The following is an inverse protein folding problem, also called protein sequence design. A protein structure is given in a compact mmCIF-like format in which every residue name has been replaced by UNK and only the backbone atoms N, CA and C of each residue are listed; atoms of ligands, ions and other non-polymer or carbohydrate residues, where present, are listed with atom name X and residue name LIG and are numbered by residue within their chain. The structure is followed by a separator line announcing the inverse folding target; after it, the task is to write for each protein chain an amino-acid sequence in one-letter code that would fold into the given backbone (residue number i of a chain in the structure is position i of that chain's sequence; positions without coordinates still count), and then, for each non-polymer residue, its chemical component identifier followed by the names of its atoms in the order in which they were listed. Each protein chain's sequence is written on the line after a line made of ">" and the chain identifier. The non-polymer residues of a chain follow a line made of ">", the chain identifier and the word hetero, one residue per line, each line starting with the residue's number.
data_IF_985282435718
#
_entry.id   IF_985282435718
#
_cell.length_a   1.000
_cell.length_b   1.000
_cell.length_c   1.000
_cell.angle_alpha   90.00
_cell.angle_beta   90.00
_cell.angle_gamma   90.00
#
_symmetry.space_group_name_H-M   'P 1'
#
loop_
_entity.id
_entity.type
_entity.pdbx_description
1 polymer ?
#
# COMPACT_ATOMS: atom_id res chain seq x y z
N UNK A 1 -56.87 -10.35 -3.69
CA UNK A 1 -57.05 -9.59 -2.39
C UNK A 1 -57.19 -11.26 -1.38
N UNK A 2 -55.86 -11.61 -0.91
CA UNK A 2 -56.18 -12.36 0.35
C UNK A 2 -54.81 -11.93 1.26
N UNK A 3 -55.98 -11.14 2.55
CA UNK A 3 -55.20 -10.98 3.65
C UNK A 3 -54.22 -12.24 4.43
N UNK A 4 -53.64 -12.44 4.46
CA UNK A 4 -52.47 -13.35 5.49
C UNK A 4 -52.32 -12.72 6.90
N UNK A 5 -53.26 -12.68 8.03
CA UNK A 5 -52.67 -12.51 9.27
C UNK A 5 -52.00 -13.15 9.81
N UNK A 6 -50.42 -12.24 10.30
CA UNK A 6 -49.68 -13.06 10.95
C UNK A 6 -49.36 -12.72 12.75
N UNK A 7 -49.86 -14.00 13.35
CA UNK A 7 -49.98 -13.84 14.53
C UNK A 7 -48.62 -13.59 15.84
N UNK A 8 -48.45 -12.65 16.43
CA UNK A 8 -47.16 -12.36 17.05
C UNK A 8 -47.35 -13.28 18.11
N UNK A 9 -46.61 -14.19 18.77
CA UNK A 9 -46.17 -14.86 19.65
C UNK A 9 -45.21 -13.95 20.75
N UNK A 10 -45.95 -13.40 21.76
CA UNK A 10 -45.07 -12.80 23.41
C UNK A 10 -44.77 -14.05 23.98
N UNK A 11 -43.35 -13.83 23.68
CA UNK A 11 -42.33 -15.10 24.62
C UNK A 11 -42.29 -13.88 25.73
N UNK A 12 -42.52 -14.66 27.41
CA UNK A 12 -42.62 -13.84 28.30
C UNK A 12 -41.10 -14.68 28.65
N UNK A 13 -40.58 -13.60 29.52
CA UNK A 13 -39.10 -13.31 30.19
C UNK A 13 -39.56 -13.75 31.56
N UNK A 14 -38.66 -14.97 32.11
CA UNK A 14 -38.83 -15.41 33.30
C UNK A 14 -37.63 -14.33 34.02
N UNK A 15 -37.56 -13.85 35.20
CA UNK A 15 -35.95 -13.32 35.96
C UNK A 15 -35.19 -14.20 36.66
N UNK A 16 -33.91 -14.44 35.99
CA UNK A 16 -32.90 -15.75 36.57
C UNK A 16 -32.60 -14.27 38.08
N UNK A 17 -32.99 -15.32 38.80
CA UNK A 17 -32.02 -14.68 40.50
C UNK A 17 -30.62 -15.17 40.54
N UNK A 18 -29.82 -14.30 40.54
CA UNK A 18 -28.24 -14.45 40.49
C UNK A 18 -28.35 -14.32 42.18
N UNK A 19 -27.40 -15.40 42.70
CA UNK A 19 -27.22 -15.56 44.09
C UNK A 19 -26.05 -15.17 43.99
N UNK A 20 -25.33 -13.97 44.81
CA UNK A 20 -23.92 -13.60 45.27
C UNK A 20 -23.68 -14.23 46.52
N UNK A 21 -22.48 -15.20 46.25
CA UNK A 21 -22.29 -16.10 47.29
C UNK A 21 -20.58 -15.00 47.33
N UNK A 22 -20.36 -14.58 48.76
CA UNK A 22 -19.92 -13.67 49.00
C UNK A 22 -18.64 -14.79 50.04
N UNK A 23 -17.29 -15.02 49.24
CA UNK A 23 -15.98 -15.27 49.78
C UNK A 23 -15.65 -14.42 50.47
N UNK A 24 -15.62 -14.32 52.03
CA UNK A 24 -14.64 -13.30 52.61
C UNK A 24 -13.21 -14.32 53.36
N UNK A 25 -12.19 -13.46 52.55
CA UNK A 25 -10.92 -14.25 52.53
C UNK A 25 -9.93 -12.86 52.89
N UNK A 26 -10.25 -12.55 54.36
CA UNK A 26 -9.04 -11.75 54.94
C UNK A 26 -7.62 -12.11 55.10
N UNK A 27 -7.27 -12.53 53.74
CA UNK A 27 -5.26 -12.34 53.62
C UNK A 27 -4.85 -11.07 54.22
N UNK A 28 -3.62 -11.35 55.14
CA UNK A 28 -3.02 -10.20 55.54
C UNK A 28 -1.82 -9.53 54.53
N UNK A 29 -1.77 -8.14 54.23
CA UNK A 29 -1.33 -7.58 53.41
C UNK A 29 -0.26 -7.87 53.66
N UNK A 30 0.77 -8.58 52.70
CA UNK A 30 2.43 -8.60 52.08
C UNK A 30 2.70 -7.19 51.61
N UNK A 31 3.46 -6.27 52.19
CA UNK A 31 4.14 -5.49 51.73
C UNK A 31 4.49 -5.35 50.08
N UNK A 32 4.72 -4.93 49.01
CA UNK A 32 4.79 -5.04 47.41
C UNK A 32 6.67 -4.95 47.96
N UNK A 33 6.98 -6.04 47.48
CA UNK A 33 8.44 -6.09 47.34
C UNK A 33 8.75 -5.47 45.71
N UNK A 34 9.54 -4.68 45.97
CA UNK A 34 10.06 -3.73 44.87
C UNK A 34 10.99 -4.65 43.81
N UNK A 35 9.99 -5.18 42.83
CA UNK A 35 10.73 -6.16 41.77
C UNK A 35 10.97 -4.76 40.87
N UNK A 36 12.36 -4.61 41.13
CA UNK A 36 13.22 -4.02 40.08
C UNK A 36 13.11 -4.56 38.96
N UNK A 37 12.13 -4.45 38.08
CA UNK A 37 12.68 -5.13 36.44
C UNK A 37 14.03 -4.17 36.35
N UNK A 38 15.55 -4.91 35.84
CA UNK A 38 16.53 -4.98 35.52
C UNK A 38 16.13 -3.73 34.33
N UNK A 39 16.53 -2.37 34.26
CA UNK A 39 16.78 -1.60 33.22
C UNK A 39 17.66 -1.68 32.43
N UNK A 40 17.27 -2.98 31.46
CA UNK A 40 18.63 -3.23 30.41
C UNK A 40 18.85 -2.04 29.55
N UNK A 41 19.58 -0.79 29.76
CA UNK A 41 19.67 -0.24 28.73
C UNK A 41 20.85 -0.24 28.28
N UNK A 42 21.02 -1.24 27.42
CA UNK A 42 22.45 -1.37 26.32
C UNK A 42 22.20 -0.34 25.77
N UNK A 43 22.94 0.44 25.69
CA UNK A 43 23.64 1.58 24.49
C UNK A 43 22.87 0.78 23.29
N UNK A 44 21.92 1.24 22.54
CA UNK A 44 21.28 1.09 20.91
C UNK A 44 22.51 1.36 20.05
N UNK A 45 23.65 0.35 19.98
CA UNK A 45 24.25 0.73 18.95
C UNK A 45 23.17 0.83 17.75
N UNK A 46 24.19 2.13 17.17
CA UNK A 46 23.75 2.39 15.38
C UNK A 46 23.26 1.56 14.53
N UNK A 47 22.09 1.19 13.97
CA UNK A 47 21.26 0.27 13.53
C UNK A 47 22.59 -0.46 12.54
N UNK A 48 23.09 -1.51 12.46
CA UNK A 48 24.35 -2.03 11.43
C UNK A 48 23.31 -1.95 10.61
N UNK A 49 23.73 -1.68 9.07
CA UNK A 49 23.45 -1.47 7.60
C UNK A 49 23.34 -2.78 7.15
N UNK A 50 21.97 -3.56 7.00
CA UNK A 50 21.56 -4.30 6.15
C UNK A 50 22.17 -4.38 4.80
N UNK A 51 23.10 -5.80 4.53
CA UNK A 51 23.30 -6.00 3.29
C UNK A 51 22.92 -7.01 2.48
N UNK A 52 23.14 -7.35 1.48
CA UNK A 52 22.91 -8.76 0.61
C UNK A 52 21.34 -9.42 1.19
N UNK A 53 21.48 -10.48 1.20
CA UNK A 53 19.98 -11.24 1.43
C UNK A 53 18.82 -10.48 2.08
N UNK A 54 19.53 -9.88 3.74
CA UNK A 54 18.83 -10.18 4.19
C UNK A 54 18.40 -8.44 4.28
N UNK A 55 18.84 -7.34 3.66
CA UNK A 55 18.44 -5.98 2.94
C UNK A 55 17.20 -6.48 1.79
N UNK A 56 17.63 -7.69 0.89
CA UNK A 56 16.09 -7.64 -0.14
C UNK A 56 14.91 -8.47 1.17
N UNK A 57 15.75 -9.20 1.85
CA UNK A 57 14.18 -10.12 2.04
C UNK A 57 13.69 -8.63 3.26
N UNK A 58 14.19 -7.83 3.95
CA UNK A 58 13.50 -6.47 4.65
C UNK A 58 12.66 -5.75 3.50
N UNK A 59 13.59 -5.79 2.43
CA UNK A 59 12.58 -5.07 1.07
C UNK A 59 11.64 -5.43 0.90
N UNK A 60 11.64 -7.10 0.86
CA UNK A 60 10.57 -8.06 0.28
C UNK A 60 9.14 -7.66 1.42
N UNK A 61 9.51 -7.75 3.04
CA UNK A 61 8.54 -7.45 3.52
C UNK A 61 8.14 -6.43 3.61
N UNK A 62 8.37 -4.95 3.57
CA UNK A 62 8.47 -3.97 2.92
C UNK A 62 7.42 -3.61 2.42
N UNK A 63 7.59 -4.11 0.67
CA UNK A 63 6.80 -3.78 -0.19
C UNK A 63 5.41 -4.58 0.08
N UNK A 64 5.62 -5.86 0.40
CA UNK A 64 4.41 -6.74 0.77
C UNK A 64 3.47 -6.02 1.78
N UNK A 65 4.20 -5.58 2.83
CA UNK A 65 3.49 -5.02 3.83
C UNK A 65 2.38 -3.51 3.67
N UNK A 66 3.52 -2.62 2.33
CA UNK A 66 3.12 -1.73 1.80
C UNK A 66 2.35 -1.59 1.04
N UNK A 67 1.90 -2.97 0.20
CA UNK A 67 0.50 -2.84 -0.43
C UNK A 67 1.07 -2.45 -1.84
N UNK A 68 2.54 -2.25 -2.47
CA UNK A 68 2.94 -1.94 -3.57
C UNK A 68 2.37 -2.95 -4.83
N UNK A 69 1.74 -4.32 -4.93
CA UNK A 69 1.50 -5.08 -5.58
C UNK A 69 -0.13 -4.40 -5.74
N UNK A 70 -0.57 -4.08 -5.04
CA UNK A 70 -2.16 -3.46 -5.61
C UNK A 70 -1.91 -2.65 -6.33
N UNK A 71 -1.45 -1.48 -6.44
CA UNK A 71 -1.45 -1.16 -7.71
C UNK A 71 -0.06 -1.13 -9.03
N UNK A 72 0.98 -2.20 -8.36
CA UNK A 72 1.97 -2.07 -9.25
C UNK A 72 1.44 -3.32 -10.32
N UNK A 73 1.07 -4.38 -9.87
CA UNK A 73 0.83 -5.42 -10.25
C UNK A 73 -0.50 -5.40 -11.30
N UNK A 74 -0.70 -5.80 -12.24
CA UNK A 74 -1.91 -6.07 -13.07
C UNK A 74 -2.54 -6.64 -12.74
N UNK A 75 -4.22 -6.74 -12.92
CA UNK A 75 -4.72 -7.71 -12.60
C UNK A 75 -5.82 -8.26 -13.75
N UNK A 76 -5.93 -9.56 -13.54
CA UNK A 76 -6.79 -10.18 -14.86
C UNK A 76 -7.87 -11.11 -13.92
N UNK A 77 -8.81 -10.92 -15.22
CA UNK A 77 -10.27 -11.58 -14.80
C UNK A 77 -9.99 -13.30 -13.82
N UNK A 78 -10.49 -13.55 -12.54
CA UNK A 78 -10.59 -14.49 -11.89
C UNK A 78 -12.26 -15.12 -11.88
N UNK A 79 -12.43 -15.92 -11.29
CA UNK A 79 -13.48 -16.70 -11.50
C UNK A 79 -14.62 -15.93 -10.02
N UNK A 80 -13.53 -15.63 -9.23
CA UNK A 80 -14.46 -14.39 -7.65
C UNK A 80 -14.28 -12.82 -8.49
N UNK A 81 -13.37 -12.53 -9.31
CA UNK A 81 -13.16 -11.08 -9.58
C UNK A 81 -11.98 -10.85 -9.71
N UNK A 82 -11.69 -9.73 -9.70
CA UNK A 82 -9.91 -9.50 -10.54
C UNK A 82 -9.15 -9.87 -9.50
N UNK A 83 -8.24 -10.83 -10.17
CA UNK A 83 -6.93 -11.68 -9.39
C UNK A 83 -5.69 -10.86 -10.34
N UNK A 84 -4.44 -11.12 -8.75
CA UNK A 84 -2.97 -10.38 -9.48
C UNK A 84 -2.70 -11.09 -10.82
N UNK A 85 -1.85 -10.42 -11.73
CA UNK A 85 -1.33 -11.30 -12.56
C UNK A 85 0.17 -11.45 -12.10
N UNK A 86 0.76 -12.44 -11.40
CA UNK A 86 1.92 -12.60 -11.00
C UNK A 86 2.71 -12.65 -12.44
N UNK A 87 2.13 -13.26 -13.15
CA UNK A 87 3.34 -13.38 -14.30
C UNK A 87 3.93 -11.85 -14.84
N UNK A 88 3.06 -10.80 -14.72
CA UNK A 88 3.51 -9.64 -14.66
C UNK A 88 3.80 -8.53 -12.99
N UNK A 89 3.84 -9.57 -12.62
CA UNK A 89 4.12 -8.50 -10.91
C UNK A 89 4.94 -7.13 -11.04
N UNK A 90 4.31 -6.55 -10.44
CA UNK A 90 5.30 -5.10 -10.32
C UNK A 90 5.29 -4.22 -11.98
N UNK A 91 5.65 -4.41 -12.94
CA UNK A 91 5.64 -4.24 -14.10
C UNK A 91 4.75 -3.05 -14.36
N UNK A 92 3.62 -2.58 -13.49
CA UNK A 92 3.00 -1.46 -13.54
C UNK A 92 1.54 -1.64 -14.59
N UNK A 93 1.46 -0.41 -15.50
CA UNK A 93 0.32 -0.33 -16.50
C UNK A 93 0.90 -1.21 -17.64
N UNK A 94 0.42 -2.30 -17.98
CA UNK A 94 0.33 -2.81 -19.21
C UNK A 94 0.66 -1.78 -20.61
N UNK A 95 1.41 -1.73 -21.49
CA UNK A 95 2.38 -0.95 -22.80
C UNK A 95 0.81 -1.21 -23.89
N UNK A 96 0.08 -2.68 -23.84
CA UNK A 96 -0.61 -2.92 -24.74
C UNK A 96 -2.12 -2.26 -24.63
N UNK A 97 -2.90 -2.17 -23.22
CA UNK A 97 -3.72 -1.67 -22.61
C UNK A 97 -3.73 0.15 -22.76
N UNK A 98 -4.54 0.64 -23.62
CA UNK A 98 -4.80 2.00 -24.11
C UNK A 98 -5.98 2.69 -22.86
N UNK A 99 -5.86 3.54 -22.47
CA UNK A 99 -6.66 4.40 -21.69
C UNK A 99 -7.16 5.57 -22.42
N UNK A 100 -8.14 5.50 -23.26
CA UNK A 100 -8.14 6.29 -24.34
C UNK A 100 -8.73 7.81 -24.08
N UNK A 101 -9.36 7.71 -23.04
CA UNK A 101 -9.84 8.77 -22.09
C UNK A 101 -9.83 9.24 -20.61
N UNK A 102 -9.39 10.35 -20.11
CA UNK A 102 -9.57 10.21 -18.79
C UNK A 102 -11.38 10.95 -18.20
N UNK A 103 -11.96 10.00 -17.42
CA UNK A 103 -12.95 10.11 -16.86
C UNK A 103 -13.75 11.41 -16.56
N UNK A 104 -14.63 11.89 -17.26
CA UNK A 104 -14.62 13.57 -16.53
C UNK A 104 -15.39 13.53 -15.58
N UNK A 105 -14.25 13.89 -14.58
CA UNK A 105 -15.34 14.20 -12.92
C UNK A 105 -16.44 14.73 -12.25
N UNK A 106 -17.80 14.35 -12.21
CA UNK A 106 -18.65 15.68 -11.59
C UNK A 106 -18.16 16.17 -10.78
N UNK A 107 -18.18 17.39 -10.39
CA UNK A 107 -17.25 17.66 -9.15
C UNK A 107 -18.27 17.53 -8.40
N UNK A 108 -20.01 17.44 -8.71
CA UNK A 108 -20.93 17.18 -7.18
C UNK A 108 -21.03 15.51 -7.27
N UNK A 109 -20.21 14.64 -7.69
CA UNK A 109 -20.26 13.28 -7.07
C UNK A 109 -19.48 12.92 -6.17
N UNK A 110 -19.88 12.24 -5.29
CA UNK A 110 -18.78 12.19 -4.45
C UNK A 110 -18.13 10.79 -5.04
N UNK A 111 -17.93 10.52 -5.89
CA UNK A 111 -17.01 9.76 -6.81
C UNK A 111 -15.85 10.25 -7.58
N UNK A 112 -14.66 11.17 -6.66
CA UNK A 112 -13.91 11.93 -7.12
C UNK A 112 -12.57 11.17 -7.73
N UNK A 113 -12.23 9.43 -7.91
CA UNK A 113 -11.25 8.72 -8.03
C UNK A 113 -12.01 7.63 -8.53
N UNK A 114 -11.12 7.19 -9.97
CA UNK A 114 -11.71 6.03 -10.46
C UNK A 114 -10.36 5.46 -11.00
N UNK A 115 -10.39 3.73 -11.24
CA UNK A 115 -9.32 3.29 -11.44
C UNK A 115 -10.11 2.32 -12.58
N UNK A 116 -8.85 1.94 -13.14
CA UNK A 116 -9.04 0.91 -14.60
C UNK A 116 -9.32 -0.55 -13.64
N UNK A 117 -9.98 -1.49 -14.62
CA UNK A 117 -10.17 -2.61 -14.35
C UNK A 117 -9.30 -3.72 -13.64
N UNK A 118 -7.96 -3.71 -14.11
CA UNK A 118 -6.84 -3.67 -13.83
C UNK A 118 -6.35 -3.50 -12.57
N UNK A 119 -6.54 -1.89 -12.19
CA UNK A 119 -5.74 -1.29 -11.23
C UNK A 119 -4.59 -0.94 -11.60
N UNK A 120 -4.42 -0.41 -12.64
CA UNK A 120 -3.32 0.13 -12.84
C UNK A 120 -2.96 1.46 -13.27
N UNK A 121 -4.18 2.29 -13.63
CA UNK A 121 -4.56 3.41 -14.03
C UNK A 121 -5.47 3.59 -13.65
N UNK A 122 -5.49 5.10 -12.86
CA UNK A 122 -5.90 5.75 -12.02
C UNK A 122 -6.38 7.30 -12.66
N UNK A 123 -7.38 7.97 -12.44
CA UNK A 123 -7.84 8.87 -12.72
C UNK A 123 -8.89 9.91 -11.77
N UNK A 124 -8.55 10.98 -11.59
CA UNK A 124 -8.84 11.90 -10.93
C UNK A 124 -8.86 13.54 -10.77
N UNK A 125 -8.85 14.58 -10.36
CA UNK A 125 -8.52 16.11 -10.95
C UNK A 125 -7.46 16.21 -11.36
N UNK A 126 -6.57 15.35 -11.02
CA UNK A 126 -5.03 15.62 -11.65
C UNK A 126 -4.95 14.95 -13.03
N UNK A 127 -5.91 14.84 -13.71
CA UNK A 127 -6.07 13.53 -14.69
C UNK A 127 -5.49 12.48 -15.19
N UNK A 128 -4.95 11.17 -15.14
CA UNK A 128 -4.72 9.92 -15.42
C UNK A 128 -3.54 9.62 -14.60
N UNK A 129 -3.28 8.60 -14.10
CA UNK A 129 -2.13 8.09 -14.02
C UNK A 129 -2.03 7.21 -14.11
N UNK A 130 -0.97 6.09 -14.03
CA UNK A 130 -0.31 4.84 -14.03
C UNK A 130 0.77 4.58 -13.34
N UNK A 131 0.52 3.09 -13.07
CA UNK A 131 1.30 2.58 -11.69
C UNK A 131 2.68 2.49 -12.75
N UNK A 132 3.68 2.72 -12.35
CA UNK A 132 4.52 2.49 -12.78
C UNK A 132 5.56 0.99 -12.57
N UNK A 133 6.44 0.69 -13.66
CA UNK A 133 7.07 -0.59 -14.05
C UNK A 133 7.95 -0.30 -12.67
N UNK A 134 8.11 -1.33 -11.92
CA UNK A 134 9.32 -1.05 -10.65
C UNK A 134 9.94 -2.54 -10.57
N UNK A 135 9.73 -3.48 -11.45
CA UNK A 135 10.49 -4.15 -11.52
C UNK A 135 11.93 -4.28 -11.93
N UNK A 136 13.10 -4.87 -12.00
CA UNK A 136 14.76 -4.44 -12.26
C UNK A 136 14.69 -4.25 -13.32
N UNK A 137 14.22 -4.50 -14.53
CA UNK A 137 13.78 -4.17 -15.86
C UNK A 137 14.92 -2.26 -16.19
N UNK A 138 16.02 -2.60 -17.39
CA UNK A 138 17.02 -1.61 -16.97
C UNK A 138 16.67 -0.48 -18.01
N UNK A 139 15.64 -0.93 -18.59
CA UNK A 139 14.73 0.08 -20.15
C UNK A 139 13.69 0.91 -19.64
N UNK A 140 12.77 -0.04 -18.66
CA UNK A 140 11.28 0.12 -18.50
C UNK A 140 10.95 -0.01 -17.41
N UNK A 141 11.97 -0.55 -16.43
CA UNK A 141 12.03 -0.35 -15.01
C UNK A 141 12.88 0.29 -13.97
N UNK A 142 13.43 0.10 -13.04
CA UNK A 142 13.75 0.71 -11.79
C UNK A 142 15.43 0.17 -12.00
N UNK A 143 15.90 -0.72 -12.78
CA UNK A 143 17.00 -1.51 -12.64
C UNK A 143 18.03 -0.53 -12.70
N UNK A 144 18.15 0.68 -13.23
CA UNK A 144 19.08 1.91 -13.66
C UNK A 144 19.04 2.99 -11.86
N UNK A 145 17.88 2.94 -11.69
CA UNK A 145 17.84 3.57 -10.20
C UNK A 145 19.03 3.32 -9.11
N UNK A 146 19.67 4.50 -9.36
CA UNK A 146 20.59 4.53 -8.02
C UNK A 146 19.50 4.84 -6.50
N UNK A 147 20.42 3.88 -5.24
CA UNK A 147 19.76 4.23 -4.13
C UNK A 147 19.45 5.64 -4.01
N UNK A 148 19.87 7.06 -4.28
CA UNK A 148 20.16 8.23 -3.98
C UNK A 148 18.75 8.90 -4.88
N UNK A 149 18.33 8.24 -6.19
CA UNK A 149 17.29 8.65 -7.32
C UNK A 149 15.76 7.83 -6.41
N UNK A 150 16.12 6.62 -5.85
CA UNK A 150 15.11 6.17 -4.88
C UNK A 150 14.65 7.04 -3.72
N UNK A 151 15.19 7.03 -2.96
CA UNK A 151 15.08 7.81 -1.59
C UNK A 151 14.42 9.19 -1.81
N UNK A 152 15.43 9.88 -3.40
CA UNK A 152 15.14 11.59 -3.38
C UNK A 152 13.21 11.38 -3.62
N UNK A 153 13.33 10.42 -4.85
CA UNK A 153 11.83 10.42 -5.47
C UNK A 153 10.47 10.05 -4.33
N UNK A 154 11.18 9.33 -3.18
CA UNK A 154 9.88 9.13 -2.05
C UNK A 154 9.80 10.48 -1.14
N UNK A 155 10.92 11.11 -0.93
CA UNK A 155 11.13 12.44 0.17
C UNK A 155 10.53 13.53 -0.67
N UNK A 156 10.79 13.36 -2.00
CA UNK A 156 10.08 15.11 -3.33
C UNK A 156 9.03 15.02 -3.95
N UNK A 157 8.44 13.54 -3.92
CA UNK A 157 7.14 12.48 -4.94
C UNK A 157 7.55 13.05 -6.31
N UNK A 158 8.85 13.07 -6.69
CA UNK A 158 9.93 13.31 -8.30
C UNK A 158 9.89 12.22 -8.96
N UNK A 159 9.66 11.93 -10.06
CA UNK A 159 9.99 11.03 -10.96
C UNK A 159 12.19 10.65 -11.03
N UNK A 160 12.24 9.80 -10.48
CA UNK A 160 14.09 9.80 -10.21
C UNK A 160 14.56 10.89 -8.98
N UNK A 161 13.74 11.55 -8.65
CA UNK A 161 14.07 12.39 -7.48
C UNK A 161 14.14 14.18 -8.00
N UNK A 162 13.66 14.20 -9.50
CA UNK A 162 14.42 15.58 -9.98
C UNK A 162 13.51 15.34 -11.18
N UNK A 163 12.63 14.60 -12.10
CA UNK A 163 12.04 14.70 -12.82
C UNK A 163 10.45 15.13 -12.93
N UNK A 164 9.53 14.34 -13.58
CA UNK A 164 8.04 14.71 -13.07
C UNK A 164 7.63 14.60 -11.59
N UNK A 165 6.50 15.05 -11.21
CA UNK A 165 5.73 14.99 -10.22
C UNK A 165 5.19 13.49 -10.34
N UNK A 166 5.26 12.72 -9.14
CA UNK A 166 4.63 11.49 -9.02
C UNK A 166 2.95 11.58 -8.59
N UNK A 167 2.27 11.38 -9.77
CA UNK A 167 0.53 11.56 -9.64
C UNK A 167 0.36 10.73 -8.18
N UNK A 168 -1.18 11.11 -7.81
CA UNK A 168 -1.97 10.18 -7.40
C UNK A 168 -1.98 9.12 -7.92
N UNK A 169 -2.55 7.65 -7.61
CA UNK A 169 -2.99 7.24 -5.57
C UNK A 169 -1.39 7.27 -4.98
N UNK A 170 -0.61 7.28 -5.75
CA UNK A 170 0.86 6.64 -5.15
C UNK A 170 1.13 7.27 -3.69
N UNK A 171 1.09 7.15 -2.74
CA UNK A 171 1.33 7.72 -1.64
C UNK A 171 3.27 7.82 -1.52
N UNK A 172 3.49 8.39 -1.78
CA UNK A 172 5.33 8.34 -1.70
C UNK A 172 5.25 9.50 -0.77
N UNK A 173 4.75 10.24 -0.25
CA UNK A 173 4.91 11.10 1.16
C UNK A 173 4.82 10.71 2.41
N UNK A 174 4.04 9.08 2.35
CA UNK A 174 3.77 8.18 3.83
C UNK A 174 5.23 7.07 3.45
N UNK A 175 5.91 6.51 2.31
CA UNK A 175 7.05 5.70 1.90
C UNK A 175 8.19 6.88 1.85
N UNK A 176 8.22 7.86 1.85
CA UNK A 176 9.10 9.72 2.36
C UNK A 176 9.50 9.12 3.51
N UNK A 177 8.56 8.90 4.44
CA UNK A 177 8.64 9.25 5.78
C UNK A 177 10.48 7.67 6.84
N UNK A 178 9.72 6.53 5.90
CA UNK A 178 10.80 5.53 6.46
C UNK A 178 12.29 5.85 6.29
N UNK A 179 12.95 5.35 7.16
CA UNK A 179 14.37 5.34 7.29
C UNK A 179 15.07 5.19 6.49
N UNK A 180 16.42 5.75 5.69
CA UNK A 180 16.89 5.14 4.42
C UNK A 180 17.31 4.21 4.30
N UNK A 181 17.80 3.42 5.14
CA UNK A 181 17.90 1.74 5.09
C UNK A 181 16.83 1.19 4.81
N UNK A 182 15.81 1.10 4.95
CA UNK A 182 14.29 0.35 4.63
C UNK A 182 13.89 1.27 3.45
N UNK A 183 14.11 2.47 2.51
CA UNK A 183 14.06 2.32 1.65
C UNK A 183 15.38 2.09 0.65
N UNK A 184 16.21 2.23 0.81
CA UNK A 184 17.13 1.25 0.14
C UNK A 184 16.70 -0.24 -0.02
N UNK A 185 16.13 -1.06 1.19
CA UNK A 185 15.91 -2.29 1.14
C UNK A 185 14.52 -2.44 0.82
N UNK A 186 13.87 -1.44 0.22
CA UNK A 186 12.80 -1.79 -0.65
C UNK A 186 13.49 -1.67 -2.25
N UNK A 187 14.42 -0.55 -2.19
CA UNK A 187 15.32 -0.93 -4.31
C UNK A 187 15.96 -1.79 -4.28
N UNK A 188 16.46 -2.78 -3.25
CA UNK A 188 17.00 -3.83 -3.46
C UNK A 188 16.31 -4.97 -3.62
N UNK A 189 15.14 -5.11 -3.23
CA UNK A 189 14.26 -5.90 -2.87
C UNK A 189 13.69 -6.04 -4.77
N UNK A 190 13.10 -4.73 -5.21
CA UNK A 190 12.47 -4.70 -6.44
C UNK A 190 13.63 -4.77 -7.59
N UNK A 191 14.82 -4.37 -6.97
CA UNK A 191 15.49 -4.92 -8.63
C UNK A 191 16.18 -6.00 -8.31
N UNK A 192 15.88 -6.77 -7.23
CA UNK A 192 15.86 -8.48 -7.40
C UNK A 192 15.19 -9.30 -7.70
N UNK A 193 13.61 -8.72 -8.50
CA UNK A 193 12.79 -8.56 -8.83
C UNK A 193 13.02 -9.77 -10.17
N UNK A 194 12.29 -10.49 -11.00
CA UNK A 194 12.44 -10.70 -12.35
C UNK A 194 11.83 -9.70 -13.56
N UNK A 195 12.96 -9.14 -14.02
CA UNK A 195 12.62 -7.99 -15.02
C UNK A 195 12.46 -8.17 -15.77
N UNK A 196 10.99 -7.43 -16.21
CA UNK A 196 10.04 -7.25 -17.00
C UNK A 196 9.84 -5.89 -18.48
N UNK A 197 10.18 -5.95 -19.21
CA UNK A 197 10.09 -4.94 -20.31
C UNK A 197 8.89 -4.49 -20.99
N UNK A 198 7.93 -3.61 -20.04
CA UNK A 198 6.85 -2.97 -20.14
C UNK A 198 7.04 -1.21 -20.00
N UNK A 199 6.85 -0.54 -21.40
CA UNK A 199 6.65 0.66 -21.00
C UNK A 199 5.44 1.40 -20.81
N UNK A 200 5.32 1.50 -19.60
CA UNK A 200 4.27 2.54 -18.61
C UNK A 200 3.96 3.55 -19.75
N UNK A 201 2.99 3.91 -20.29
CA UNK A 201 2.37 5.36 -20.71
C UNK A 201 2.62 6.19 -19.64
N UNK A 202 3.07 7.52 -20.48
CA UNK A 202 3.41 8.91 -19.65
C UNK A 202 1.67 9.25 -19.09
N UNK A 203 2.04 9.80 -17.85
CA UNK A 203 1.01 10.32 -17.36
C UNK A 203 -0.13 11.32 -17.78
N UNK A 204 -1.56 11.56 -18.24
CA UNK A 204 -2.08 12.79 -18.50
C UNK A 204 -2.60 13.77 -17.63
N UNK A 205 -2.24 15.09 -18.10
CA UNK A 205 -2.96 16.09 -17.09
C UNK A 205 -4.44 16.14 -16.95
N UNK A 206 -4.99 16.80 -16.57
CA UNK A 206 -6.47 17.10 -16.89
C UNK A 206 -7.01 17.70 -17.76
N UNK A 207 -6.21 18.20 -18.95
CA UNK A 207 -6.35 18.63 -20.00
C UNK A 207 -5.86 17.54 -21.00
N UNK A 208 -5.89 16.15 -20.51
CA UNK A 208 -5.61 15.12 -21.48
C UNK A 208 -4.23 14.84 -22.02
N UNK A 209 -3.57 16.03 -21.89
CA UNK A 209 -1.96 15.74 -22.57
C UNK A 209 -1.18 15.53 -21.80
N UNK A 210 0.12 14.72 -22.15
CA UNK A 210 0.86 14.40 -21.44
C UNK A 210 1.64 15.02 -20.39
N UNK A 211 1.85 14.74 -19.29
CA UNK A 211 2.35 15.29 -18.26
C UNK A 211 4.23 15.10 -18.25
N UNK A 212 4.54 16.32 -19.05
CA UNK A 212 6.08 16.59 -19.49
C UNK A 212 6.73 16.67 -18.01
N UNK A 213 8.27 16.70 -18.37
CA UNK A 213 9.09 16.73 -17.32
C UNK A 213 9.51 17.82 -17.16
N UNK A 214 9.66 18.66 -16.13
CA UNK A 214 10.43 20.07 -16.02
C UNK A 214 11.47 19.99 -16.97
N UNK A 215 11.03 21.10 -17.49
CA UNK A 215 13.04 21.57 -18.87
C UNK A 215 13.81 22.20 -17.98
#
# INVERSE_FOLDING_TARGET
>A
MRFVSRTIALLACAPVAIALVGCNSTQPAEAPGTNAVPSATAPAGAPVPLTGQAQIDRGKMLVIGGGCHDCHTPKKPGPNGPEFDYDRALSGQPEGEKITAPFKNDPKSPWQVHASGNLTAWTGAWGVSFAANITGDTNTGIGIWTEKMFIDAMRTGKHMGTSRQILPPMPWNFYGQLPDEDLKAILAYLKSTKPIANRVPVPLGPDGKPVEAPQ
#
